data_IF_780506858203
#
_entry.id   IF_780506858203
#
_cell.length_a   1.000
_cell.length_b   1.000
_cell.length_c   1.000
_cell.angle_alpha   90.00
_cell.angle_beta   90.00
_cell.angle_gamma   90.00
#
_symmetry.space_group_name_H-M   'P 1'
#
loop_
_entity.id
_entity.type
_entity.pdbx_description
1 polymer ?
#
# COMPACT_ATOMS: atom_id res chain seq x y z
N UNK A 1 -17.74 -1.76 8.87
CA UNK A 1 -16.91 -1.15 8.50
C UNK A 1 -15.39 -1.69 7.86
N UNK A 2 -14.90 -2.07 6.86
CA UNK A 2 -13.87 -2.74 6.46
C UNK A 2 -12.64 -2.09 7.01
N UNK A 3 -12.41 -2.07 7.97
CA UNK A 3 -10.91 -1.62 8.02
C UNK A 3 -9.68 -2.47 7.44
N UNK A 4 -9.03 -2.14 6.43
CA UNK A 4 -8.03 -2.86 5.58
C UNK A 4 -6.75 -2.41 6.33
N UNK A 5 -6.18 -4.25 6.21
CA UNK A 5 -4.48 -3.76 7.04
C UNK A 5 -3.83 -3.34 6.06
N UNK A 6 -2.95 -2.69 6.33
CA UNK A 6 -1.32 -2.73 5.82
C UNK A 6 -1.06 -3.54 5.33
N UNK A 7 -0.48 -3.79 4.04
CA UNK A 7 0.16 -4.79 3.51
C UNK A 7 1.30 -4.74 3.64
N UNK A 8 2.01 -3.95 4.44
CA UNK A 8 3.77 -3.80 4.82
C UNK A 8 3.64 -4.59 6.19
N UNK A 9 3.21 -3.40 7.32
CA UNK A 9 2.97 -3.50 8.95
C UNK A 9 1.80 -4.80 9.44
N UNK A 10 1.17 -5.01 8.44
CA UNK A 10 0.16 -5.70 8.64
C UNK A 10 -1.15 -4.63 9.76
N UNK A 11 -0.66 -3.90 10.43
CA UNK A 11 -1.50 -2.79 11.33
C UNK A 11 -2.72 -2.52 10.57
N UNK A 12 -3.65 -2.43 11.46
CA UNK A 12 -5.08 -2.41 10.68
C UNK A 12 -4.78 -0.17 10.32
N UNK A 13 -5.71 -0.33 8.97
CA UNK A 13 -5.68 1.24 8.73
C UNK A 13 -6.56 2.02 9.59
N UNK A 14 -6.11 3.10 10.46
CA UNK A 14 -7.44 3.95 10.63
C UNK A 14 -7.44 4.90 10.46
N UNK A 15 -6.26 5.55 9.42
CA UNK A 15 -6.52 6.32 8.95
C UNK A 15 -6.17 6.45 7.23
N UNK A 16 -6.60 7.32 6.20
CA UNK A 16 -6.62 7.23 4.49
C UNK A 16 -4.74 7.18 4.58
N UNK A 17 -4.71 6.29 3.88
CA UNK A 17 -2.79 5.68 4.26
C UNK A 17 -2.75 6.04 2.35
N UNK A 18 -2.04 5.52 1.66
CA UNK A 18 -1.82 5.12 0.11
C UNK A 18 -2.42 3.72 -0.34
N UNK A 19 -2.48 3.78 -1.57
CA UNK A 19 -2.88 2.60 -2.61
C UNK A 19 -1.35 2.94 -3.36
N UNK A 20 -1.13 1.03 -3.17
CA UNK A 20 -0.12 0.78 -4.15
C UNK A 20 -0.45 -0.03 -5.17
N UNK A 21 -0.40 0.03 -6.73
CA UNK A 21 -0.42 -0.95 -7.74
C UNK A 21 0.20 -1.15 -8.50
N UNK A 22 0.30 -2.35 -8.36
CA UNK A 22 1.69 -3.24 -9.42
C UNK A 22 1.21 -2.81 -10.94
N UNK A 23 2.59 -3.04 -11.96
CA UNK A 23 2.44 -3.05 -13.04
C UNK A 23 1.23 -4.45 -13.55
N UNK A 24 0.70 -4.25 -14.70
CA UNK A 24 -0.91 -5.55 -15.06
C UNK A 24 0.30 -6.47 -15.43
N UNK A 25 0.15 -8.25 -14.94
CA UNK A 25 0.61 -9.30 -14.83
C UNK A 25 0.37 -9.95 -16.11
N UNK A 26 0.94 -11.01 -16.87
CA UNK A 26 0.36 -11.54 -18.14
C UNK A 26 -1.20 -11.82 -18.41
N UNK A 27 -1.67 -11.70 -17.73
CA UNK A 27 -3.04 -12.02 -17.83
C UNK A 27 -3.96 -10.66 -17.47
N UNK A 28 -3.70 -9.22 -18.22
CA UNK A 28 -4.11 -8.24 -17.42
C UNK A 28 -4.23 -7.49 -16.25
N UNK A 29 -4.19 -8.47 -15.38
CA UNK A 29 -4.39 -8.25 -13.65
C UNK A 29 -3.14 -7.03 -13.10
N UNK A 30 -3.59 -6.16 -11.76
CA UNK A 30 -2.99 -5.59 -11.31
C UNK A 30 -3.45 -5.84 -9.41
N UNK A 31 -2.10 -6.14 -8.72
CA UNK A 31 -2.06 -6.23 -7.32
C UNK A 31 -2.52 -4.97 -6.74
N UNK A 32 -3.43 -5.09 -6.21
CA UNK A 32 -3.67 -3.83 -5.11
C UNK A 32 -3.36 -3.99 -3.41
N UNK A 33 -2.24 -2.65 -3.48
CA UNK A 33 -1.94 -2.91 -1.75
C UNK A 33 -2.27 -2.08 -0.92
N UNK A 34 -2.71 -1.86 -0.20
CA UNK A 34 -3.05 -1.11 0.90
C UNK A 34 -1.96 -0.23 2.04
N UNK A 35 -1.28 0.63 1.79
CA UNK A 35 -0.25 0.95 2.83
C UNK A 35 -0.83 2.37 4.05
N UNK A 36 -0.01 2.14 5.41
CA UNK A 36 -0.53 2.96 6.50
C UNK A 36 0.51 4.00 6.20
N UNK A 37 0.10 5.71 6.14
CA UNK A 37 0.96 6.42 6.49
C UNK A 37 2.92 6.15 6.93
N UNK A 38 2.99 5.61 7.69
CA UNK A 38 4.08 5.09 7.76
C UNK A 38 5.06 4.53 6.85
N UNK A 39 4.62 3.47 6.52
CA UNK A 39 5.01 2.89 5.79
C UNK A 39 5.13 3.66 4.10
N UNK A 40 4.47 4.31 3.68
CA UNK A 40 4.43 5.14 3.03
C UNK A 40 5.70 6.03 3.00
N UNK A 41 5.84 6.70 4.00
CA UNK A 41 6.59 8.00 4.41
C UNK A 41 8.51 6.96 4.08
N UNK A 42 8.70 5.98 4.87
CA UNK A 42 9.46 5.15 4.59
C UNK A 42 10.05 4.48 2.99
N UNK A 43 8.56 4.30 2.05
CA UNK A 43 9.36 3.89 1.08
C UNK A 43 9.44 5.33 -0.31
N UNK A 44 8.97 6.35 0.55
CA UNK A 44 9.21 8.15 0.19
C UNK A 44 11.13 8.13 -0.01
N UNK A 45 11.44 7.80 1.36
CA UNK A 45 12.38 8.29 1.06
C UNK A 45 13.50 6.90 0.67
N UNK A 46 13.04 5.82 0.70
CA UNK A 46 13.70 4.71 0.24
C UNK A 46 13.77 4.86 -1.55
N UNK A 47 12.79 5.91 -2.25
CA UNK A 47 12.74 5.50 -3.57
C UNK A 47 13.02 6.68 -3.67
N UNK A 48 13.22 8.28 -2.93
CA UNK A 48 13.05 9.17 -3.69
C UNK A 48 11.03 10.07 -4.39
N UNK A 49 10.53 9.21 -3.93
CA UNK A 49 9.51 9.65 -4.27
C UNK A 49 8.74 11.12 -3.65
#
# INVERSE_FOLDING_TARGET
MIKPKCNICKKELNDFGALLFSPPDNKNKVDKKHICKECYNKLKEEFGL
#
